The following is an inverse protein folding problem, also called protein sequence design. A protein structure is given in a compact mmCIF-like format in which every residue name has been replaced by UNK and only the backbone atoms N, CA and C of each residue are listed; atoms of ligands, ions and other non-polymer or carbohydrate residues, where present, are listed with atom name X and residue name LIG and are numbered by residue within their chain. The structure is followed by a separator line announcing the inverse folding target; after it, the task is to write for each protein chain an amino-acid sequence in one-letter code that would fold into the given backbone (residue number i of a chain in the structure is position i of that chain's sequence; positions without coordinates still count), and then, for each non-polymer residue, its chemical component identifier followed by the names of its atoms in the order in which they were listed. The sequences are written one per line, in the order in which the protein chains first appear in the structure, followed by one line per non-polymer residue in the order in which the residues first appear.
data_IF_744713541039
#
_entry.id   IF_744713541039
#
_cell.length_a   1.000
_cell.length_b   1.000
_cell.length_c   1.000
_cell.angle_alpha   90.00
_cell.angle_beta   90.00
_cell.angle_gamma   90.00
#
_symmetry.space_group_name_H-M   'P 1'
#
loop_
_entity.id
_entity.type
_entity.pdbx_description
1 polymer ?
#
# COMPACT_ATOMS: atom_id res chain seq x y z
N UNK A 1 18.41 -1.38 -47.59
CA UNK A 1 17.26 -1.78 -48.21
C UNK A 1 16.02 -2.00 -46.91
N UNK A 2 14.95 -1.45 -47.13
CA UNK A 2 14.01 -1.06 -45.71
C UNK A 2 13.49 -2.76 -45.23
N UNK A 3 13.53 -3.72 -46.37
CA UNK A 3 13.44 -5.01 -45.66
C UNK A 3 14.31 -5.63 -45.11
N UNK A 4 15.46 -4.90 -44.84
CA UNK A 4 16.72 -5.41 -43.64
C UNK A 4 16.96 -4.70 -42.92
N UNK A 5 15.84 -3.76 -42.63
CA UNK A 5 16.47 -2.35 -41.59
C UNK A 5 16.02 -3.11 -39.98
N UNK A 6 16.97 -2.40 -39.40
CA UNK A 6 16.68 -2.98 -37.96
C UNK A 6 15.92 -2.69 -36.77
N UNK A 7 15.07 -2.00 -37.53
CA UNK A 7 13.72 -1.90 -37.33
C UNK A 7 12.53 -2.72 -37.41
N UNK A 8 12.75 -3.54 -38.82
CA UNK A 8 11.90 -4.45 -39.46
C UNK A 8 12.14 -5.88 -38.99
N UNK A 9 13.61 -5.71 -38.42
CA UNK A 9 14.04 -7.21 -37.84
C UNK A 9 13.85 -7.21 -36.46
N UNK A 10 13.83 -6.21 -35.78
CA UNK A 10 13.08 -6.06 -34.42
C UNK A 10 11.53 -6.05 -34.46
N UNK A 11 10.82 -6.03 -35.09
CA UNK A 11 8.93 -5.66 -35.59
C UNK A 11 9.27 -7.55 -35.78
N UNK A 12 9.67 -7.92 -36.43
CA UNK A 12 9.60 -9.72 -36.91
C UNK A 12 9.88 -10.58 -35.43
N UNK A 13 10.80 -10.24 -35.17
CA UNK A 13 11.33 -11.07 -33.85
C UNK A 13 10.29 -10.28 -32.53
N UNK A 14 9.75 -9.51 -32.49
CA UNK A 14 8.58 -9.05 -31.27
C UNK A 14 7.56 -9.87 -31.56
N UNK A 15 7.02 -9.88 -32.72
CA UNK A 15 5.64 -11.01 -33.43
C UNK A 15 6.38 -12.30 -33.56
N UNK A 16 7.61 -12.82 -33.45
CA UNK A 16 7.88 -13.92 -34.02
C UNK A 16 7.38 -14.67 -35.23
N UNK A 17 7.88 -13.78 -36.13
CA UNK A 17 7.54 -14.02 -37.49
C UNK A 17 8.70 -14.20 -38.15
N UNK A 18 9.20 -15.28 -38.60
CA UNK A 18 10.20 -15.46 -39.68
C UNK A 18 10.39 -14.67 -40.11
N UNK A 19 11.86 -14.18 -40.50
CA UNK A 19 12.33 -13.31 -41.24
C UNK A 19 13.15 -14.09 -42.78
N UNK A 20 12.44 -14.36 -44.01
CA UNK A 20 12.97 -15.05 -44.80
C UNK A 20 13.41 -14.01 -45.98
N UNK A 21 14.69 -13.64 -46.14
CA UNK A 21 15.48 -13.02 -46.87
C UNK A 21 16.30 -13.89 -48.03
N UNK A 22 15.88 -13.11 -49.32
CA UNK A 22 16.87 -13.74 -50.65
C UNK A 22 18.20 -13.71 -50.07
N UNK A 23 18.73 -14.80 -50.26
CA UNK A 23 20.07 -14.98 -50.51
C UNK A 23 21.55 -13.97 -51.41
N UNK A 24 22.25 -13.30 -50.91
CA UNK A 24 23.02 -12.34 -51.95
C UNK A 24 23.19 -12.63 -52.53
N UNK A 25 23.02 -12.26 -54.11
CA UNK A 25 23.73 -12.89 -55.62
C UNK A 25 22.81 -14.00 -56.11
N UNK A 26 21.40 -13.96 -55.50
CA UNK A 26 20.32 -15.17 -55.86
C UNK A 26 19.16 -14.39 -56.95
N UNK A 27 19.15 -13.89 -57.65
CA UNK A 27 17.70 -13.00 -58.42
C UNK A 27 16.72 -13.93 -58.46
N UNK A 28 16.85 -15.70 -59.28
CA UNK A 28 16.06 -16.49 -59.08
C UNK A 28 15.18 -16.45 -57.77
N UNK A 29 15.46 -16.13 -56.36
CA UNK A 29 14.31 -16.38 -55.45
C UNK A 29 13.24 -15.34 -55.57
N UNK A 30 13.74 -14.12 -56.05
CA UNK A 30 12.94 -12.84 -56.31
C UNK A 30 11.52 -12.73 -57.13
N UNK A 31 11.83 -14.64 -57.98
CA UNK A 31 10.60 -14.53 -58.90
C UNK A 31 9.39 -14.31 -58.24
N UNK A 32 8.43 -14.93 -57.18
CA UNK A 32 7.50 -14.28 -56.38
C UNK A 32 7.09 -13.07 -56.71
N UNK A 33 7.91 -11.85 -56.58
CA UNK A 33 7.88 -10.82 -56.05
C UNK A 33 8.08 -10.12 -57.69
N UNK A 34 8.19 -10.40 -58.59
CA UNK A 34 8.55 -9.79 -59.46
C UNK A 34 7.12 -10.33 -60.49
N UNK A 35 7.17 -11.46 -60.26
CA UNK A 35 5.36 -11.68 -61.42
C UNK A 35 4.29 -10.65 -60.71
N UNK A 36 4.03 -10.66 -59.12
CA UNK A 36 2.99 -9.69 -58.88
C UNK A 36 3.22 -8.21 -59.29
N UNK A 37 4.29 -7.68 -58.99
CA UNK A 37 4.83 -6.29 -59.82
C UNK A 37 4.38 -6.65 -61.48
N UNK A 38 4.23 -7.35 -62.23
CA UNK A 38 4.06 -7.59 -63.69
C UNK A 38 2.84 -7.93 -63.66
N UNK A 39 2.03 -8.45 -62.76
CA UNK A 39 0.53 -8.53 -63.08
C UNK A 39 -0.01 -6.88 -62.22
N UNK A 40 0.20 -6.79 -61.63
CA UNK A 40 -0.14 -5.34 -60.52
C UNK A 40 0.19 -4.30 -62.04
N UNK A 41 1.20 -4.39 -62.51
CA UNK A 41 1.27 -3.22 -63.73
C UNK A 41 0.40 -3.44 -64.99
N UNK A 42 0.33 -4.68 -65.47
CA UNK A 42 -0.79 -4.94 -66.60
C UNK A 42 -1.93 -5.07 -66.33
N UNK A 43 -2.78 -5.34 -65.14
CA UNK A 43 -3.99 -5.46 -64.90
C UNK A 43 -4.88 -3.63 -64.43
N UNK A 44 -3.60 -3.30 -63.22
CA UNK A 44 -4.29 -1.59 -63.00
C UNK A 44 -3.04 -0.38 -63.08
N UNK A 45 -1.76 -0.90 -63.21
CA UNK A 45 -0.76 0.34 -64.16
C UNK A 45 -1.25 0.61 -65.12
N UNK A 46 -1.41 -0.02 -66.11
CA UNK A 46 -2.29 0.42 -67.57
C UNK A 46 -3.68 1.28 -67.86
N UNK A 47 -4.50 1.02 -66.74
CA UNK A 47 -5.49 1.45 -66.56
C UNK A 47 -5.69 3.11 -65.94
N UNK A 48 -4.73 3.04 -65.38
CA UNK A 48 -4.36 4.52 -64.83
C UNK A 48 -4.03 6.14 -65.16
N UNK A 49 -4.55 6.78 -64.81
CA UNK A 49 -3.95 7.79 -65.37
C UNK A 49 -2.46 8.08 -64.86
N UNK A 50 -1.86 8.63 -65.77
CA UNK A 50 -0.25 9.23 -65.72
C UNK A 50 0.50 7.93 -66.11
N UNK A 51 0.03 6.97 -66.33
CA UNK A 51 0.92 5.71 -66.67
C UNK A 51 1.62 6.00 -67.68
N UNK A 52 3.34 5.61 -67.56
CA UNK A 52 4.42 5.67 -68.42
C UNK A 52 5.17 4.55 -68.84
N UNK A 53 4.62 3.49 -69.00
CA UNK A 53 5.18 2.46 -69.57
C UNK A 53 5.54 1.47 -68.40
N UNK A 54 5.72 -0.13 -68.90
CA UNK A 54 6.72 -0.97 -68.06
C UNK A 54 8.46 -0.65 -68.30
N UNK A 55 8.70 -0.24 -68.97
CA UNK A 55 10.03 0.06 -68.86
C UNK A 55 10.50 1.15 -68.74
N UNK A 56 11.96 1.66 -68.98
CA UNK A 56 12.61 3.11 -69.34
C UNK A 56 12.48 3.53 -70.53
N UNK A 57 12.41 2.14 -71.84
CA UNK A 57 12.48 2.11 -73.38
C UNK A 57 10.84 2.97 -73.42
N UNK A 58 10.00 1.84 -72.63
CA UNK A 58 7.92 2.54 -72.87
C UNK A 58 8.52 3.85 -72.56
N UNK A 59 8.52 4.12 -71.31
CA UNK A 59 8.77 5.91 -70.69
C UNK A 59 9.44 6.67 -71.54
N UNK A 60 10.42 6.46 -72.44
CA UNK A 60 10.98 7.29 -73.61
C UNK A 60 10.21 7.75 -74.54
N UNK A 61 9.59 6.68 -74.98
CA UNK A 61 8.41 6.41 -76.21
C UNK A 61 7.59 7.10 -76.15
N UNK A 62 6.93 7.35 -74.57
CA UNK A 62 5.54 7.73 -74.20
C UNK A 62 5.78 9.73 -73.93
N UNK A 63 6.75 9.47 -73.35
CA UNK A 63 7.36 11.16 -73.25
C UNK A 63 7.84 12.02 -74.71
N UNK A 64 8.71 10.72 -75.82
CA UNK A 64 8.45 11.48 -77.11
C UNK A 64 7.68 11.67 -77.84
N UNK A 65 6.50 10.60 -77.73
CA UNK A 65 5.15 11.19 -77.93
C UNK A 65 4.62 12.52 -77.70
N UNK A 66 4.53 12.50 -76.15
CA UNK A 66 4.39 13.20 -75.62
C UNK A 66 4.43 15.01 -75.64
N UNK A 67 6.21 14.90 -75.91
CA UNK A 67 6.70 16.07 -75.78
C UNK A 67 6.89 16.17 -77.48
N UNK A 68 6.36 15.65 -78.61
CA UNK A 68 5.98 16.06 -79.58
C UNK A 68 4.73 16.67 -79.70
N UNK A 69 3.44 15.84 -79.19
CA UNK A 69 2.40 16.72 -78.89
C UNK A 69 2.33 18.05 -78.57
N UNK A 70 3.34 18.16 -77.53
CA UNK A 70 2.99 19.38 -76.90
C UNK A 70 3.59 20.31 -77.83
N UNK A 71 4.44 20.15 -78.54
CA UNK A 71 5.03 20.87 -80.09
C UNK A 71 3.87 21.38 -79.96
N UNK A 72 2.81 21.24 -81.06
CA UNK A 72 1.56 20.90 -81.35
C UNK A 72 0.27 21.62 -81.06
N UNK A 73 0.96 22.46 -80.01
CA UNK A 73 0.17 23.72 -78.96
C UNK A 73 -0.83 22.88 -78.24
N UNK A 74 -0.45 21.86 -76.98
CA UNK A 74 -1.05 21.38 -76.39
C UNK A 74 -0.32 21.47 -74.81
N UNK A 75 -1.10 21.92 -73.84
CA UNK A 75 -0.76 22.69 -72.69
C UNK A 75 0.24 21.95 -72.31
N UNK A 76 1.53 22.35 -71.47
CA UNK A 76 2.72 21.67 -70.84
C UNK A 76 2.40 20.60 -69.36
N UNK A 77 1.70 21.36 -68.90
CA UNK A 77 0.91 20.82 -67.72
C UNK A 77 0.68 18.86 -68.04
N UNK A 78 0.10 18.63 -68.75
CA UNK A 78 -0.28 17.50 -69.51
C UNK A 78 0.72 16.32 -69.58
N UNK A 79 2.58 16.63 -69.63
CA UNK A 79 3.17 15.96 -69.80
C UNK A 79 3.90 15.10 -69.24
N UNK A 80 3.66 15.70 -67.72
CA UNK A 80 3.97 14.94 -66.11
C UNK A 80 2.58 14.65 -66.09
N UNK A 81 1.73 14.41 -65.95
CA UNK A 81 0.50 14.56 -65.51
C UNK A 81 0.09 13.28 -64.14
N UNK A 82 1.02 13.33 -63.23
CA UNK A 82 0.89 12.95 -61.59
C UNK A 82 -0.74 13.25 -61.91
N UNK A 83 -2.09 12.37 -62.30
CA UNK A 83 -3.44 12.98 -62.55
C UNK A 83 -4.03 12.39 -60.77
N UNK A 84 -3.35 11.55 -59.87
CA UNK A 84 -3.76 10.53 -58.72
C UNK A 84 -2.82 11.40 -57.78
N UNK A 85 -3.58 11.81 -56.35
CA UNK A 85 -3.14 11.70 -55.22
C UNK A 85 -2.74 10.32 -54.70
N UNK A 86 -1.57 10.40 -53.77
CA UNK A 86 -1.44 9.18 -52.86
C UNK A 86 -2.76 8.43 -52.69
N UNK A 87 -3.51 9.20 -51.87
CA UNK A 87 -4.75 8.33 -51.20
C UNK A 87 -6.01 7.92 -52.69
N UNK A 88 -5.47 8.79 -53.75
CA UNK A 88 -6.39 8.15 -54.87
C UNK A 88 -5.98 6.91 -55.64
N UNK A 89 -4.64 6.65 -55.61
CA UNK A 89 -3.50 5.89 -55.90
C UNK A 89 -4.03 4.40 -54.98
N UNK A 90 -4.23 4.87 -53.89
CA UNK A 90 -4.14 4.03 -52.58
C UNK A 90 -5.83 3.42 -53.06
N UNK A 91 -6.75 3.88 -52.93
CA UNK A 91 -7.93 3.51 -52.99
C UNK A 91 -8.07 2.67 -54.56
N UNK A 92 -7.57 3.03 -55.49
CA UNK A 92 -7.27 2.40 -56.80
C UNK A 92 -6.96 1.23 -56.62
N UNK A 93 -5.36 0.98 -56.12
CA UNK A 93 -4.46 -0.35 -55.43
C UNK A 93 -5.62 -1.44 -54.74
N UNK A 94 -6.92 -0.58 -53.55
CA UNK A 94 -7.28 -1.30 -52.64
C UNK A 94 -8.41 -1.97 -53.76
N UNK A 95 -8.89 -0.88 -54.09
CA UNK A 95 -10.55 -1.96 -54.77
C UNK A 95 -9.94 -2.63 -55.96
N UNK A 96 -8.68 -2.69 -56.52
CA UNK A 96 -7.93 -3.74 -57.29
C UNK A 96 -7.91 -5.03 -56.88
N UNK A 97 -7.03 -4.89 -55.45
CA UNK A 97 -6.46 -5.99 -54.74
C UNK A 97 -7.40 -6.99 -54.15
N UNK A 98 -9.05 -6.21 -53.79
CA UNK A 98 -10.35 -6.93 -53.33
C UNK A 98 -11.36 -7.22 -54.21
N UNK A 99 -11.28 -6.53 -55.38
CA UNK A 99 -12.22 -7.06 -56.40
C UNK A 99 -11.78 -7.34 -57.55
N UNK A 100 -10.56 -7.41 -58.09
CA UNK A 100 -10.13 -8.17 -59.38
C UNK A 100 -8.83 -9.19 -58.99
N UNK A 101 -7.89 -8.62 -57.96
CA UNK A 101 -7.16 -9.95 -58.16
C UNK A 101 -7.46 -10.93 -57.13
N UNK A 102 -7.64 -10.34 -56.12
CA UNK A 102 -8.13 -11.44 -54.65
C UNK A 102 -9.44 -12.56 -55.51
N UNK A 103 -10.39 -11.86 -55.83
CA UNK A 103 -11.35 -12.98 -56.69
C UNK A 103 -11.00 -13.44 -57.82
N UNK A 104 -10.13 -12.94 -58.49
CA UNK A 104 -9.75 -14.31 -59.75
C UNK A 104 -8.97 -15.58 -59.18
N UNK A 105 -9.38 -16.38 -60.18
CA UNK A 105 -8.58 -17.70 -59.99
C UNK A 105 -7.39 -17.46 -59.90
N UNK A 106 -6.36 -18.46 -59.51
CA UNK A 106 -5.06 -18.41 -59.31
C UNK A 106 -4.65 -19.56 -59.83
N UNK A 107 -3.85 -20.16 -60.93
CA UNK A 107 -3.31 -21.37 -61.14
C UNK A 107 -2.60 -21.99 -59.97
N UNK A 108 -1.90 -21.44 -59.36
CA UNK A 108 -0.91 -21.99 -58.24
C UNK A 108 -1.60 -22.09 -56.86
N UNK A 109 -3.50 -21.41 -57.10
CA UNK A 109 -4.10 -21.86 -55.51
C UNK A 109 -5.22 -23.06 -55.91
N UNK A 110 -5.38 -23.20 -57.09
CA UNK A 110 -6.84 -23.55 -58.09
C UNK A 110 -7.82 -22.81 -57.75
N UNK A 111 -7.70 -21.85 -57.22
CA UNK A 111 -9.16 -20.82 -56.65
C UNK A 111 -8.75 -19.66 -56.38
N UNK A 112 -9.36 -18.56 -56.42
CA UNK A 112 -9.46 -17.29 -55.64
C UNK A 112 -8.67 -17.15 -54.79
N UNK A 113 -7.49 -15.85 -54.26
CA UNK A 113 -6.91 -15.68 -53.01
C UNK A 113 -8.19 -15.44 -51.78
N UNK A 114 -9.45 -14.91 -52.46
CA UNK A 114 -10.24 -14.48 -51.72
C UNK A 114 -11.22 -16.20 -51.07
N UNK A 115 -11.85 -17.11 -52.18
CA UNK A 115 -11.89 -18.03 -51.46
C UNK A 115 -10.93 -19.12 -50.78
N UNK A 116 -9.91 -18.87 -50.95
CA UNK A 116 -8.62 -19.70 -50.44
C UNK A 116 -8.41 -19.24 -48.59
N UNK A 117 -8.65 -17.75 -48.58
CA UNK A 117 -8.57 -17.06 -47.25
C UNK A 117 -9.86 -17.53 -46.96
N UNK A 118 -10.94 -17.41 -47.08
CA UNK A 118 -12.54 -17.74 -46.95
C UNK A 118 -12.52 -19.26 -46.03
N UNK A 119 -11.45 -20.28 -46.63
CA UNK A 119 -11.69 -22.14 -46.76
C UNK A 119 -10.82 -21.98 -45.51
N UNK A 120 -9.94 -21.22 -44.59
CA UNK A 120 -8.91 -21.58 -43.45
C UNK A 120 -9.59 -21.39 -42.41
N UNK A 121 -9.24 -22.86 -41.62
CA UNK A 121 -9.97 -23.21 -40.59
C UNK A 121 -8.75 -23.47 -39.10
N UNK A 122 -7.67 -23.12 -39.69
CA UNK A 122 -6.80 -22.72 -38.64
C UNK A 122 -7.32 -21.75 -37.92
N UNK A 123 -6.28 -21.58 -36.57
CA UNK A 123 -6.42 -20.61 -35.73
C UNK A 123 -5.56 -19.16 -36.45
N UNK A 124 -6.49 -17.91 -36.44
CA UNK A 124 -5.67 -17.00 -36.61
C UNK A 124 -5.20 -16.27 -35.66
N UNK A 125 -4.13 -15.60 -35.50
CA UNK A 125 -3.34 -15.49 -34.22
C UNK A 125 -3.60 -13.76 -34.09
N UNK A 126 -4.39 -13.24 -33.30
CA UNK A 126 -4.52 -11.48 -32.90
C UNK A 126 -3.37 -11.09 -32.19
N UNK A 127 -3.76 -10.06 -32.04
CA UNK A 127 -2.43 -8.48 -31.78
C UNK A 127 -3.60 -7.84 -31.16
N UNK A 128 -3.81 -7.47 -29.96
CA UNK A 128 -4.16 -6.06 -29.69
C UNK A 128 -3.54 -4.87 -30.48
N UNK A 129 -4.09 -4.01 -31.11
CA UNK A 129 -4.18 -2.94 -31.46
C UNK A 129 -3.68 -2.36 -30.96
N UNK A 130 -3.53 -1.94 -29.44
CA UNK A 130 -2.67 -0.82 -28.86
C UNK A 130 -1.29 -1.78 -28.60
N UNK A 131 -0.95 -2.67 -28.26
CA UNK A 131 0.11 -3.81 -28.20
C UNK A 131 1.51 -3.38 -29.54
N UNK A 132 0.37 -3.23 -31.03
CA UNK A 132 1.41 -2.86 -31.80
C UNK A 132 1.84 -1.11 -32.02
N UNK A 133 1.30 -0.21 -31.19
CA UNK A 133 1.88 0.98 -30.93
C UNK A 133 3.39 1.25 -30.75
N UNK A 134 3.77 0.03 -30.10
CA UNK A 134 5.27 -0.33 -29.95
C UNK A 134 6.28 0.11 -31.06
N UNK A 135 5.54 0.10 -32.36
CA UNK A 135 5.98 -0.52 -33.38
C UNK A 135 5.61 0.95 -34.56
N UNK A 136 5.53 1.76 -34.23
CA UNK A 136 4.90 3.07 -34.63
C UNK A 136 6.49 3.99 -34.91
N UNK A 137 6.49 4.90 -35.55
CA UNK A 137 7.83 5.60 -36.02
C UNK A 137 7.75 6.15 -34.46
N UNK A 138 9.27 6.66 -34.20
CA UNK A 138 10.04 7.24 -32.82
C UNK A 138 9.57 8.71 -33.15
N UNK A 139 8.63 9.62 -32.71
CA UNK A 139 8.76 11.19 -32.56
C UNK A 139 10.27 12.28 -32.98
N UNK A 140 9.56 12.93 -34.00
CA UNK A 140 10.79 13.65 -34.57
C UNK A 140 11.38 14.34 -33.14
N UNK A 141 13.14 14.27 -33.89
CA UNK A 141 13.60 15.04 -32.75
C UNK A 141 13.68 14.39 -31.30
N UNK A 142 15.63 14.59 -30.41
CA UNK A 142 15.63 14.15 -29.51
C UNK A 142 15.49 12.93 -29.15
N UNK A 143 16.23 11.93 -29.84
CA UNK A 143 15.68 10.18 -29.81
C UNK A 143 14.76 9.91 -29.64
N UNK A 144 12.90 10.59 -30.26
CA UNK A 144 11.70 10.06 -29.27
C UNK A 144 11.69 10.12 -27.65
N UNK A 145 12.70 10.52 -27.26
CA UNK A 145 12.51 11.19 -25.81
C UNK A 145 11.93 12.07 -25.47
N UNK A 146 10.66 12.88 -24.55
CA UNK A 146 10.10 13.50 -23.97
C UNK A 146 9.61 13.50 -22.62
N UNK A 147 10.02 15.05 -22.17
CA UNK A 147 9.60 14.99 -20.69
C UNK A 147 8.25 15.41 -20.74
N UNK A 148 7.42 14.83 -19.59
CA UNK A 148 5.69 14.98 -19.89
C UNK A 148 5.52 16.44 -19.17
N UNK A 149 5.20 17.79 -19.48
CA UNK A 149 5.01 18.84 -19.23
C UNK A 149 3.56 18.99 -18.66
N UNK A 150 2.93 20.28 -17.94
CA UNK A 150 1.42 20.65 -17.60
C UNK A 150 0.71 20.58 -18.58
N UNK A 151 1.27 20.92 -19.96
CA UNK A 151 0.83 20.87 -21.41
C UNK A 151 0.76 19.73 -21.88
N UNK A 152 1.41 18.95 -21.32
CA UNK A 152 1.66 17.35 -21.93
C UNK A 152 2.54 17.49 -22.51
N UNK A 153 2.89 16.58 -23.68
CA UNK A 153 4.20 16.67 -24.89
C UNK A 153 4.39 18.08 -25.77
N UNK A 154 5.35 18.14 -26.11
CA UNK A 154 5.94 19.03 -27.34
C UNK A 154 6.27 18.09 -28.43
N UNK A 155 5.71 18.06 -29.87
CA UNK A 155 6.70 17.67 -31.04
C UNK A 155 5.82 18.60 -31.73
N UNK A 156 6.82 19.09 -32.87
CA UNK A 156 7.27 19.89 -33.77
C UNK A 156 5.88 21.26 -33.73
N UNK A 157 6.24 22.11 -32.48
CA UNK A 157 5.39 22.95 -32.13
C UNK A 157 4.06 22.87 -31.53
N UNK A 158 3.06 21.50 -31.77
CA UNK A 158 2.31 21.36 -30.91
C UNK A 158 2.37 20.44 -29.92
N UNK A 159 0.96 20.72 -29.44
CA UNK A 159 0.84 20.10 -27.71
C UNK A 159 0.23 18.72 -27.72
N UNK A 160 0.42 17.73 -27.37
CA UNK A 160 -0.34 16.35 -27.09
C UNK A 160 -0.62 16.20 -25.46
N UNK A 161 -2.33 16.35 -25.31
CA UNK A 161 -2.33 16.51 -23.94
C UNK A 161 -2.31 14.35 -23.77
N UNK A 162 -1.22 13.98 -22.51
CA UNK A 162 -1.41 12.76 -22.07
C UNK A 162 -2.16 13.00 -21.36
N UNK A 163 -2.73 11.58 -20.80
CA UNK A 163 -3.74 11.02 -19.88
C UNK A 163 -3.18 9.97 -18.95
N UNK A 164 -3.39 9.79 -17.90
CA UNK A 164 -3.25 8.73 -17.30
C UNK A 164 -1.37 8.82 -16.81
N UNK A 165 -0.48 9.64 -17.07
CA UNK A 165 1.20 10.06 -16.97
C UNK A 165 1.64 11.05 -16.21
N UNK A 166 2.28 10.94 -14.82
CA UNK A 166 2.35 12.03 -13.96
C UNK A 166 3.73 12.89 -14.79
N UNK A 167 3.24 14.36 -14.73
CA UNK A 167 3.82 15.71 -15.05
C UNK A 167 5.39 15.15 -14.33
N UNK A 168 6.36 15.98 -15.47
CA UNK A 168 8.27 14.88 -14.87
C UNK A 168 8.55 13.93 -15.71
N UNK A 169 7.76 12.70 -15.75
CA UNK A 169 8.14 11.14 -16.38
C UNK A 169 8.62 11.86 -17.53
N UNK A 170 10.02 10.88 -18.06
CA UNK A 170 10.64 10.92 -19.31
C UNK A 170 9.58 9.87 -20.30
N UNK A 171 9.58 9.96 -20.99
CA UNK A 171 8.65 9.17 -21.95
C UNK A 171 9.39 8.82 -23.24
N UNK A 172 9.29 7.43 -23.97
CA UNK A 172 9.51 7.46 -25.54
C UNK A 172 8.26 7.35 -25.98
N UNK A 173 8.53 8.45 -26.70
CA UNK A 173 7.15 8.97 -27.72
C UNK A 173 7.06 8.46 -29.03
N UNK A 174 6.04 7.96 -29.34
CA UNK A 174 5.37 7.22 -30.70
C UNK A 174 4.35 7.62 -31.72
N UNK A 175 4.57 8.09 -32.89
CA UNK A 175 3.32 8.23 -33.80
C UNK A 175 2.83 7.89 -35.06
N UNK A 176 1.76 7.78 -35.39
CA UNK A 176 1.66 7.25 -36.90
C UNK A 176 1.58 8.65 -37.89
N UNK A 177 2.64 8.48 -39.04
CA UNK A 177 2.65 9.38 -39.53
C UNK A 177 1.41 9.79 -40.68
N UNK A 178 0.43 8.76 -40.33
CA UNK A 178 -0.92 9.54 -41.19
C UNK A 178 -1.93 10.04 -39.86
N UNK A 179 -1.84 9.49 -38.89
CA UNK A 179 -2.50 10.07 -37.30
C UNK A 179 -1.43 11.14 -36.76
N UNK A 180 -0.83 12.10 -37.25
CA UNK A 180 -0.49 13.10 -36.61
C UNK A 180 -1.39 13.87 -35.22
N UNK A 181 -2.61 13.68 -35.34
CA UNK A 181 -3.32 14.05 -34.22
C UNK A 181 -2.89 13.23 -32.75
N UNK A 182 -2.16 11.65 -33.05
CA UNK A 182 -2.41 10.99 -31.69
C UNK A 182 -1.14 10.50 -31.47
N UNK A 183 -0.50 10.43 -30.15
CA UNK A 183 0.75 10.15 -30.33
C UNK A 183 0.81 8.83 -29.02
N UNK A 184 1.93 7.72 -28.73
CA UNK A 184 1.47 7.19 -27.67
C UNK A 184 2.77 7.59 -26.84
N UNK A 185 3.18 7.45 -25.68
CA UNK A 185 3.91 7.44 -24.67
C UNK A 185 4.21 5.88 -24.52
N UNK A 186 5.63 5.90 -24.30
CA UNK A 186 5.92 4.09 -23.67
C UNK A 186 7.30 4.60 -22.76
N UNK A 187 7.23 4.16 -21.77
CA UNK A 187 8.24 4.04 -20.79
C UNK A 187 9.77 3.61 -21.48
N UNK A 188 10.78 4.70 -21.56
CA UNK A 188 11.78 4.14 -22.05
C UNK A 188 12.98 3.32 -22.00
N UNK A 189 12.95 2.61 -20.90
CA UNK A 189 13.55 1.50 -20.77
C UNK A 189 12.68 -0.34 -20.76
N UNK A 190 11.47 -0.20 -20.68
CA UNK A 190 10.52 -1.22 -20.95
C UNK A 190 9.75 -1.49 -21.81
N UNK A 191 9.69 -0.19 -22.84
CA UNK A 191 8.77 -0.45 -23.85
C UNK A 191 7.25 -0.16 -23.30
N UNK A 192 6.91 0.00 -21.98
CA UNK A 192 5.70 -0.07 -21.77
C UNK A 192 4.93 0.56 -22.27
N UNK A 193 3.76 0.52 -22.19
CA UNK A 193 2.43 1.92 -22.90
C UNK A 193 2.07 2.78 -21.53
N UNK A 194 2.34 4.16 -21.50
CA UNK A 194 2.29 4.54 -20.03
C UNK A 194 0.95 5.46 -20.93
N UNK A 195 0.88 5.66 -21.79
CA UNK A 195 -0.81 6.24 -21.85
C UNK A 195 -0.27 6.92 -23.67
N UNK A 196 -1.98 7.54 -23.80
CA UNK A 196 -2.07 8.28 -25.26
C UNK A 196 -2.05 9.67 -24.93
N UNK A 197 -1.57 10.29 -25.89
CA UNK A 197 -1.42 11.68 -25.99
C UNK A 197 -2.28 12.18 -27.19
N UNK A 198 -3.36 13.25 -27.38
CA UNK A 198 -3.92 13.91 -28.12
C UNK A 198 -3.95 15.31 -28.50
N UNK A 199 -3.62 15.81 -29.95
CA UNK A 199 -3.67 16.64 -30.02
C UNK A 199 -5.11 17.98 -30.44
N UNK A 200 -5.60 18.43 -29.54
CA UNK A 200 -6.64 18.83 -30.11
C UNK A 200 -7.22 19.86 -31.42
N UNK A 201 -5.67 20.69 -31.75
CA UNK A 201 -5.90 21.39 -32.92
C UNK A 201 -5.59 20.25 -33.93
N UNK A 202 -5.13 19.23 -34.43
CA UNK A 202 -4.70 18.62 -34.91
C UNK A 202 -6.28 17.74 -35.29
N UNK A 203 -6.89 17.11 -34.47
CA UNK A 203 -7.69 16.24 -34.49
C UNK A 203 -9.07 17.19 -34.64
N UNK A 204 -9.39 18.55 -34.17
CA UNK A 204 -9.98 18.93 -34.44
C UNK A 204 -11.24 18.82 -33.04
N UNK A 205 -10.74 18.61 -31.90
CA UNK A 205 -11.68 18.51 -30.93
C UNK A 205 -11.48 19.37 -30.08
N UNK A 206 -12.54 19.80 -29.12
CA UNK A 206 -12.40 21.14 -28.47
C UNK A 206 -11.48 20.74 -27.10
N UNK A 207 -10.63 22.25 -27.20
CA UNK A 207 -9.27 21.98 -26.72
C UNK A 207 -9.75 22.01 -24.97
N UNK A 208 -10.77 22.45 -24.40
CA UNK A 208 -11.25 22.28 -23.21
C UNK A 208 -11.95 20.95 -22.67
N UNK A 209 -12.69 20.44 -23.56
CA UNK A 209 -12.78 19.06 -23.35
C UNK A 209 -11.93 18.08 -22.98
N UNK A 210 -10.95 17.76 -23.74
CA UNK A 210 -10.06 17.02 -23.88
C UNK A 210 -9.08 17.60 -22.52
N UNK A 211 -8.86 18.38 -22.05
CA UNK A 211 -7.83 19.15 -20.98
C UNK A 211 -8.84 18.96 -19.86
N UNK A 212 -10.31 19.09 -19.75
CA UNK A 212 -11.01 18.23 -18.78
C UNK A 212 -11.01 16.68 -18.46
N UNK A 213 -10.95 16.15 -19.47
CA UNK A 213 -10.82 14.52 -19.24
C UNK A 213 -9.48 14.15 -18.73
N UNK A 214 -8.10 14.76 -19.28
CA UNK A 214 -6.81 14.85 -18.71
C UNK A 214 -7.04 15.22 -17.02
N UNK A 215 -7.39 16.14 -16.82
CA UNK A 215 -7.14 16.50 -15.46
C UNK A 215 -8.11 16.00 -14.31
N UNK A 216 -9.27 15.24 -14.81
CA UNK A 216 -9.53 14.49 -14.23
C UNK A 216 -9.04 12.77 -13.75
N UNK A 217 -8.52 12.69 -15.13
CA UNK A 217 -7.68 11.22 -14.90
C UNK A 217 -6.48 11.73 -14.06
N UNK A 218 -5.65 12.64 -14.15
CA UNK A 218 -4.35 13.29 -12.91
C UNK A 218 -5.09 13.46 -11.94
N UNK A 219 -6.14 14.28 -11.69
CA UNK A 219 -6.40 14.18 -10.71
C UNK A 219 -6.74 12.82 -9.92
N UNK A 220 -7.63 11.64 -10.54
CA UNK A 220 -7.63 10.39 -10.01
C UNK A 220 -6.86 9.69 -9.54
N UNK A 221 -5.38 9.88 -10.72
CA UNK A 221 -4.10 9.38 -10.42
C UNK A 221 -3.25 9.94 -8.78
N UNK A 222 -3.07 10.81 -8.83
CA UNK A 222 -3.01 11.91 -7.56
C UNK A 222 -4.20 11.27 -6.43
N UNK A 223 -4.84 11.22 -6.71
CA UNK A 223 -5.59 10.70 -5.67
C UNK A 223 -5.76 9.29 -4.91
N UNK A 224 -5.17 8.62 -5.93
CA UNK A 224 -4.88 6.91 -5.40
C UNK A 224 -3.52 6.86 -4.66
N UNK A 225 -2.58 8.00 -5.43
CA UNK A 225 -1.39 7.54 -5.04
C UNK A 225 -0.70 8.48 -3.55
N UNK A 226 -1.69 9.62 -3.31
CA UNK A 226 -2.22 10.24 -2.24
C UNK A 226 -3.15 9.71 -1.02
N UNK A 227 -3.62 8.75 -1.26
CA UNK A 227 -4.45 8.21 -0.57
C UNK A 227 -3.44 7.86 0.91
N UNK A 228 -2.85 6.66 0.17
CA UNK A 228 -1.74 6.41 1.31
C UNK A 228 -1.24 6.70 2.21
N UNK A 229 -1.04 8.37 1.61
CA UNK A 229 -0.31 9.21 2.31
C UNK A 229 -1.08 10.20 3.17
N UNK A 230 -2.24 10.25 3.00
CA UNK A 230 -3.37 10.78 3.44
C UNK A 230 -3.93 10.08 4.90
N UNK A 231 -4.21 8.32 4.80
CA UNK A 231 -4.60 7.37 5.56
C UNK A 231 -3.16 7.63 6.48
N UNK A 232 -2.03 7.68 6.35
CA UNK A 232 -0.95 7.56 7.26
C UNK A 232 -0.71 8.66 8.17
N UNK A 233 -1.24 10.21 7.34
CA UNK A 233 -1.25 11.79 8.14
C UNK A 233 -2.42 11.64 8.86
N UNK A 234 -3.37 10.86 8.88
CA UNK A 234 -4.40 11.10 10.06
C UNK A 234 -4.11 9.91 11.07
N UNK A 235 -3.31 9.41 10.91
CA UNK A 235 -2.55 8.60 12.16
C UNK A 235 -1.20 9.50 13.01
N UNK A 236 -0.94 10.50 12.47
CA UNK A 236 -0.14 11.49 12.63
C UNK A 236 -0.67 12.33 13.13
N UNK A 237 -1.29 12.36 14.10
CA UNK A 237 -1.80 13.37 15.03
C UNK A 237 -1.39 14.22 16.38
N UNK A 238 -1.35 15.79 16.35
CA UNK A 238 -0.68 16.33 17.43
C UNK A 238 -0.39 15.66 18.47
N UNK A 239 -0.97 14.55 19.12
CA UNK A 239 -0.88 13.41 20.13
C UNK A 239 0.37 12.72 19.71
N UNK A 240 0.38 11.70 18.69
CA UNK A 240 1.43 10.91 18.27
C UNK A 240 2.98 11.68 18.28
N UNK A 241 2.73 12.72 18.10
CA UNK A 241 4.00 13.91 17.63
C UNK A 241 4.43 13.94 19.16
N UNK A 242 3.91 14.94 20.02
CA UNK A 242 4.05 14.41 20.98
C UNK A 242 4.31 13.63 22.17
N UNK A 243 3.70 12.53 21.94
CA UNK A 243 4.58 11.42 22.58
C UNK A 243 5.73 10.69 21.79
N UNK A 244 6.11 10.56 20.53
CA UNK A 244 7.43 10.79 20.12
C UNK A 244 8.33 12.16 20.49
N UNK A 245 8.00 12.94 20.62
CA UNK A 245 8.85 14.32 21.59
C UNK A 245 8.88 13.49 22.63
N UNK A 246 7.98 13.01 23.38
CA UNK A 246 8.30 12.45 24.97
C UNK A 246 8.93 10.99 24.84
N UNK A 247 9.00 10.36 24.10
CA UNK A 247 9.70 8.91 23.73
C UNK A 247 11.52 9.16 23.45
N UNK A 248 11.64 10.73 22.39
CA UNK A 248 12.93 11.23 22.22
C UNK A 248 13.40 12.09 23.74
N UNK A 249 12.89 12.53 24.11
CA UNK A 249 12.95 12.94 25.65
C UNK A 249 13.43 11.95 26.73
N UNK A 250 12.72 10.84 26.57
CA UNK A 250 12.81 9.66 27.68
C UNK A 250 14.18 9.04 27.07
N UNK A 251 14.82 8.74 25.71
CA UNK A 251 15.66 8.33 25.33
C UNK A 251 16.78 9.13 25.69
N UNK A 252 16.77 10.78 25.63
CA UNK A 252 17.53 11.73 25.93
C UNK A 252 18.42 11.15 27.53
N UNK A 253 16.91 11.20 28.26
CA UNK A 253 17.01 11.05 30.10
C UNK A 253 17.31 9.94 30.36
N UNK A 254 17.63 8.71 29.63
CA UNK A 254 17.52 7.47 29.78
C UNK A 254 18.77 7.27 30.86
N UNK A 255 19.82 8.39 30.46
CA UNK A 255 20.85 7.94 30.73
C UNK A 255 21.26 9.10 32.14
N UNK A 256 20.13 9.71 32.79
CA UNK A 256 20.59 10.49 33.61
C UNK A 256 19.46 10.27 34.76
N UNK A 257 19.80 9.26 35.31
CA UNK A 257 19.02 9.25 36.50
C UNK A 257 19.84 10.07 37.81
N UNK A 258 19.30 11.20 38.51
CA UNK A 258 19.98 12.02 39.53
C UNK A 258 20.06 10.72 40.70
N UNK A 259 21.36 10.51 40.69
CA UNK A 259 21.29 9.92 42.01
C UNK A 259 20.80 10.57 43.36
N UNK A 260 20.06 10.14 44.43
CA UNK A 260 19.42 10.90 45.67
C UNK A 260 20.46 11.05 46.52
N UNK A 261 21.12 12.83 46.57
CA UNK A 261 22.00 12.77 47.03
C UNK A 261 21.62 12.76 48.58
N UNK A 262 23.35 12.88 49.16
CA UNK A 262 23.24 12.22 50.40
C UNK A 262 22.61 13.35 51.58
N UNK A 263 21.36 13.00 52.20
CA UNK A 263 20.49 14.31 52.93
C UNK A 263 20.62 13.83 54.20
N UNK A 264 21.62 15.03 54.52
CA UNK A 264 22.05 14.97 56.24
C UNK A 264 21.16 15.75 56.83
N UNK A 265 21.01 15.46 57.94
CA UNK A 265 19.10 15.51 58.84
C UNK A 265 19.53 16.71 59.66
N UNK A 266 19.18 17.75 58.93
CA UNK A 266 19.46 19.21 59.97
C UNK A 266 18.96 19.44 60.72
N UNK A 267 19.25 18.98 62.13
CA UNK A 267 18.60 19.39 63.04
C UNK A 267 19.26 20.69 64.12
N UNK A 268 18.25 21.48 64.28
CA UNK A 268 18.67 22.95 65.00
C UNK A 268 17.97 23.03 66.55
N UNK A 269 18.96 23.50 67.15
CA UNK A 269 17.80 23.52 68.65
C UNK A 269 16.44 23.78 68.37
N UNK A 270 15.95 24.70 67.66
CA UNK A 270 14.76 25.60 67.05
C UNK A 270 13.39 24.09 66.72
N UNK A 271 14.11 23.31 65.75
CA UNK A 271 13.33 22.39 64.99
C UNK A 271 13.91 21.08 66.23
N UNK A 272 14.88 20.88 67.40
CA UNK A 272 14.30 19.75 67.95
C UNK A 272 13.01 20.08 69.24
N UNK A 273 13.02 21.47 69.70
CA UNK A 273 11.84 22.13 70.34
C UNK A 273 10.91 22.08 69.75
N UNK A 274 10.09 22.26 68.22
CA UNK A 274 9.31 21.88 67.56
C UNK A 274 9.09 20.23 67.55
N UNK A 275 10.05 19.19 67.72
CA UNK A 275 9.66 17.90 67.29
C UNK A 275 9.34 17.56 68.79
N UNK A 276 9.55 17.71 69.69
CA UNK A 276 9.49 17.48 71.59
C UNK A 276 8.07 17.79 71.36
N UNK A 277 7.57 19.25 70.97
CA UNK A 277 6.04 19.46 70.95
C UNK A 277 5.09 18.64 69.96
N UNK A 278 5.99 18.77 69.03
CA UNK A 278 4.58 17.62 68.16
C UNK A 278 5.22 16.37 68.52
N UNK A 279 6.06 15.21 69.24
CA UNK A 279 5.84 14.06 70.25
C UNK A 279 4.67 14.46 70.81
N UNK A 280 5.04 15.27 71.86
CA UNK A 280 3.21 15.51 72.56
C UNK A 280 2.38 15.37 72.36
N UNK A 281 1.96 16.34 70.99
CA UNK A 281 0.75 16.43 70.79
C UNK A 281 0.67 14.73 70.00
N UNK A 282 1.27 14.15 69.70
CA UNK A 282 1.16 12.67 69.66
C UNK A 282 1.05 11.72 70.49
N UNK A 283 0.75 12.14 71.73
CA UNK A 283 0.71 10.92 73.28
C UNK A 283 2.15 10.54 73.07
N UNK A 284 3.23 10.79 72.82
CA UNK A 284 4.67 10.36 73.05
C UNK A 284 5.17 10.47 73.98
N UNK A 285 5.14 9.31 74.81
CA UNK A 285 6.22 9.95 76.79
C UNK A 285 7.09 10.62 76.39
N UNK A 286 7.42 11.90 76.87
CA UNK A 286 8.51 12.95 77.07
C UNK A 286 10.08 11.93 77.15
N UNK A 287 11.19 12.40 76.29
CA UNK A 287 12.06 11.07 76.79
C UNK A 287 12.80 11.76 78.35
N UNK A 288 13.07 10.80 78.92
CA UNK A 288 13.89 11.03 79.74
C UNK A 288 14.74 11.86 80.05
N UNK A 289 15.10 13.20 80.76
CA UNK A 289 16.73 13.79 80.63
C UNK A 289 17.22 12.99 81.55
N UNK A 290 18.92 13.22 81.43
CA UNK A 290 19.75 12.51 81.92
C UNK A 290 19.91 13.04 82.95
N UNK A 291 19.31 12.19 84.06
CA UNK A 291 19.65 12.46 86.02
C UNK A 291 20.77 12.67 86.26
N UNK A 292 20.75 13.94 87.15
CA UNK A 292 22.23 14.39 87.42
C UNK A 292 22.63 13.87 89.10
N UNK A 293 23.66 13.54 89.12
CA UNK A 293 24.54 12.68 90.02
C UNK A 293 23.57 12.85 91.61
N UNK A 294 23.21 13.96 91.96
CA UNK A 294 22.64 14.28 92.91
C UNK A 294 21.47 13.97 92.88
N UNK A 295 20.28 13.94 91.77
CA UNK A 295 19.19 13.37 91.32
C UNK A 295 18.78 11.80 91.74
N UNK A 296 20.37 11.18 91.07
CA UNK A 296 20.35 9.45 92.24
C UNK A 296 20.43 9.09 93.17
N UNK A 297 21.19 10.32 94.04
CA UNK A 297 21.33 10.11 95.57
C UNK A 297 20.43 10.43 96.48
N UNK A 298 19.21 11.14 95.93
CA UNK A 298 17.88 11.51 96.93
C UNK A 298 17.11 10.29 96.07
N UNK A 299 17.24 10.42 95.04
CA UNK A 299 16.11 8.37 94.88
C UNK A 299 16.47 7.53 95.81
N UNK A 300 17.44 7.07 95.75
CA UNK A 300 18.30 6.07 96.60
C UNK A 300 17.86 6.42 98.01
N UNK A 301 17.84 7.25 98.71
CA UNK A 301 17.16 7.68 99.76
C UNK A 301 15.86 7.84 100.12
N UNK A 302 15.20 7.44 98.91
CA UNK A 302 14.03 7.25 98.81
C UNK A 302 13.46 5.90 98.89
N UNK A 303 14.08 5.29 98.02
CA UNK A 303 14.25 3.84 97.65
C UNK A 303 14.51 3.25 98.96
N UNK A 304 15.02 3.68 100.00
CA UNK A 304 15.78 3.81 101.31
C UNK A 304 14.90 3.53 102.24
N UNK A 305 13.96 4.59 102.27
CA UNK A 305 12.47 4.65 103.07
C UNK A 305 11.37 4.30 103.01
N UNK A 306 11.24 3.85 101.50
CA UNK A 306 10.26 2.65 100.75
C UNK A 306 10.35 1.51 101.11
N UNK A 307 11.59 1.26 101.38
CA UNK A 307 11.69 -0.36 101.75
C UNK A 307 11.26 -0.63 103.03
N UNK A 308 10.78 -0.08 104.06
CA UNK A 308 10.01 -0.84 105.01
C UNK A 308 8.65 -0.81 105.63
N UNK A 309 8.56 -2.21 105.39
CA UNK A 309 6.90 -2.62 105.46
C UNK A 309 5.76 -3.05 103.85
N UNK A 310 5.84 -4.15 104.21
CA UNK A 310 4.81 -4.48 102.48
C UNK A 310 3.39 -4.73 102.89
N UNK A 311 2.45 -4.19 102.43
CA UNK A 311 1.13 -4.59 102.06
C UNK A 311 0.65 -5.69 101.10
N UNK A 312 0.18 -6.33 100.97
CA UNK A 312 -0.13 -7.33 99.93
C UNK A 312 -1.44 -6.56 99.24
N UNK A 313 -2.00 -7.03 98.44
CA UNK A 313 -2.90 -6.91 97.03
C UNK A 313 -3.51 -8.17 96.74
N UNK A 314 -4.26 -8.43 97.27
CA UNK A 314 -5.34 -9.96 96.89
C UNK A 314 -6.02 -9.56 95.54
N UNK A 315 -5.91 -10.82 94.36
CA UNK A 315 -6.73 -10.63 93.55
C UNK A 315 -7.46 -12.09 93.17
N UNK A 316 -8.42 -12.13 93.40
CA UNK A 316 -8.83 -13.58 93.13
C UNK A 316 -9.59 -13.60 92.07
N UNK A 317 -9.87 -14.73 91.28
CA UNK A 317 -10.61 -15.00 89.60
C UNK A 317 -11.68 -15.07 90.37
N UNK A 318 -13.14 -14.05 89.98
CA UNK A 318 -15.00 -14.43 90.05
C UNK A 318 -15.33 -15.38 88.71
N UNK A 319 -16.05 -16.59 89.44
CA UNK A 319 -16.78 -17.08 88.57
C UNK A 319 -16.52 -18.54 88.66
N UNK A 320 -16.97 -19.52 88.77
CA UNK A 320 -17.09 -21.35 89.16
C UNK A 320 -18.57 -22.07 87.77
N UNK A 321 -19.22 -20.74 87.23
CA UNK A 321 -19.83 -21.34 86.29
C UNK A 321 -19.74 -21.44 85.04
N UNK A 322 -19.68 -22.02 84.20
CA UNK A 322 -19.56 -21.63 82.45
C UNK A 322 -20.67 -20.91 81.77
N UNK A 323 -20.27 -19.90 80.75
CA UNK A 323 -21.49 -19.62 80.31
C UNK A 323 -21.97 -19.89 79.14
N UNK A 324 -22.87 -19.98 78.85
CA UNK A 324 -23.84 -20.30 77.87
C UNK A 324 -23.01 -20.45 76.24
N UNK A 325 -22.09 -19.56 75.96
CA UNK A 325 -21.33 -19.58 74.85
C UNK A 325 -20.10 -20.55 74.84
N UNK A 326 -19.67 -20.67 75.99
CA UNK A 326 -18.42 -21.64 76.56
C UNK A 326 -19.36 -23.49 76.29
N UNK A 327 -20.42 -23.16 76.59
CA UNK A 327 -21.01 -24.65 76.81
C UNK A 327 -21.47 -24.93 75.18
N UNK A 328 -21.45 -23.70 74.08
CA UNK A 328 -22.16 -24.49 72.82
C UNK A 328 -20.36 -24.46 72.14
N UNK A 329 -19.83 -23.66 72.30
CA UNK A 329 -18.28 -24.07 72.06
C UNK A 329 -17.75 -25.33 72.19
N UNK A 330 -18.03 -26.01 73.84
CA UNK A 330 -17.53 -27.41 74.41
C UNK A 330 -18.40 -28.26 73.43
N UNK A 331 -20.05 -28.14 72.81
CA UNK A 331 -20.78 -29.22 71.68
C UNK A 331 -19.92 -29.21 70.60
N UNK A 332 -19.37 -27.45 70.09
CA UNK A 332 -18.75 -27.96 68.66
C UNK A 332 -17.65 -28.62 68.94
N UNK A 333 -16.67 -28.96 69.73
CA UNK A 333 -15.19 -29.30 69.88
C UNK A 333 -15.52 -31.12 69.86
N UNK A 334 -16.60 -31.22 70.91
CA UNK A 334 -17.22 -32.64 70.27
C UNK A 334 -17.50 -33.39 69.22
N UNK A 335 -18.69 -32.32 68.65
CA UNK A 335 -18.89 -32.59 67.42
C UNK A 335 -18.39 -32.74 66.28
N UNK A 336 -17.26 -32.07 65.93
CA UNK A 336 -15.56 -32.05 65.53
C UNK A 336 -15.04 -33.02 65.58
N UNK A 337 -14.76 -33.60 66.77
CA UNK A 337 -14.12 -35.07 67.31
C UNK A 337 -15.10 -35.86 66.54
N UNK A 338 -16.17 -35.99 66.92
CA UNK A 338 -16.93 -37.04 66.38
C UNK A 338 -17.03 -36.92 64.92
N UNK A 339 -17.06 -36.21 63.80
CA UNK A 339 -16.62 -35.62 62.96
C UNK A 339 -15.53 -36.52 61.77
N UNK A 340 -14.23 -36.24 62.57
CA UNK A 340 -13.02 -36.89 62.55
C UNK A 340 -12.54 -38.31 62.96
N UNK A 341 -13.73 -38.32 63.72
CA UNK A 341 -13.58 -40.48 63.65
C UNK A 341 -13.06 -40.51 64.97
N UNK A 342 -12.87 -39.82 66.17
CA UNK A 342 -12.25 -39.51 67.35
C UNK A 342 -13.06 -40.47 68.54
N UNK A 343 -12.15 -41.30 69.06
CA UNK A 343 -13.16 -41.64 70.46
C UNK A 343 -13.42 -40.88 71.11
N UNK A 344 -14.69 -40.71 71.35
CA UNK A 344 -15.29 -39.29 72.76
C UNK A 344 -15.50 -40.21 73.67
N UNK A 345 -15.06 -39.70 75.15
CA UNK A 345 -15.62 -40.14 76.15
C UNK A 345 -17.33 -40.52 76.23
N UNK A 346 -17.82 -41.38 76.66
CA UNK A 346 -19.33 -41.89 76.82
C UNK A 346 -19.84 -41.09 77.34
N UNK A 347 -19.56 -40.13 78.10
CA UNK A 347 -20.14 -39.11 79.20
C UNK A 347 -20.42 -37.98 78.58
N UNK A 348 -19.77 -37.46 77.64
CA UNK A 348 -19.66 -36.25 76.77
C UNK A 348 -20.34 -36.65 75.43
N UNK A 349 -20.53 -37.81 74.90
CA UNK A 349 -21.53 -37.70 73.76
C UNK A 349 -23.08 -38.02 74.55
N UNK A 350 -22.89 -38.47 75.63
CA UNK A 350 -24.74 -38.31 76.24
C UNK A 350 -24.77 -37.00 76.43
N UNK A 351 -23.58 -36.48 77.40
CA UNK A 351 -24.02 -34.33 77.28
C UNK A 351 -24.38 -33.52 75.80
N UNK A 352 -23.61 -34.10 74.76
CA UNK A 352 -23.50 -33.37 73.80
C UNK A 352 -25.52 -34.09 73.01
N UNK A 353 -25.60 -35.35 73.26
CA UNK A 353 -27.16 -35.45 72.81
C UNK A 353 -28.25 -34.83 73.95
N UNK A 354 -27.64 -34.98 75.16
CA UNK A 354 -28.65 -33.95 75.70
C UNK A 354 -28.74 -32.31 75.49
N UNK A 355 -27.73 -31.91 75.04
CA UNK A 355 -27.78 -30.58 75.12
C UNK A 355 -28.10 -29.94 73.20
N UNK A 356 -28.11 -30.91 72.72
CA UNK A 356 -28.26 -30.60 70.69
C UNK A 356 -29.47 -30.61 71.26
N UNK A 357 -30.57 -31.28 71.77
CA UNK A 357 -32.05 -31.79 72.18
C UNK A 357 -32.41 -30.23 72.55
N UNK A 358 -32.00 -29.43 73.45
CA UNK A 358 -31.86 -28.20 74.57
C UNK A 358 -32.09 -27.04 73.41
N UNK A 359 -33.55 -26.12 74.33
CA UNK A 359 -33.13 -24.94 73.14
C UNK A 359 -32.29 -23.55 73.13
N UNK A 360 -31.45 -24.10 74.26
CA UNK A 360 -29.39 -23.27 74.21
C UNK A 360 -29.11 -23.53 73.05
N UNK A 361 -28.83 -24.83 72.61
CA UNK A 361 -27.78 -25.24 71.23
C UNK A 361 -28.66 -24.70 70.17
N UNK A 362 -29.90 -24.73 69.92
CA UNK A 362 -30.50 -23.54 68.64
C UNK A 362 -30.49 -22.42 68.43
N UNK A 363 -30.73 -21.85 70.03
CA UNK A 363 -30.30 -20.30 69.41
C UNK A 363 -29.11 -19.97 69.90
N UNK A 364 -27.69 -20.61 70.00
CA UNK A 364 -26.74 -20.22 70.32
C UNK A 364 -26.14 -20.51 68.78
N UNK A 365 -26.97 -21.51 67.80
CA UNK A 365 -26.32 -22.60 66.69
C UNK A 365 -26.87 -21.09 65.98
N UNK A 366 -27.88 -20.50 65.70
CA UNK A 366 -28.50 -19.56 64.81
C UNK A 366 -27.79 -18.34 65.18
N UNK A 367 -27.56 -17.75 66.37
CA UNK A 367 -26.37 -16.49 66.51
C UNK A 367 -24.91 -17.10 65.61
N UNK A 368 -24.63 -18.19 65.67
CA UNK A 368 -23.58 -18.59 65.48
C UNK A 368 -23.46 -18.38 63.54
N UNK A 369 -24.45 -19.12 63.11
CA UNK A 369 -24.48 -19.43 61.66
C UNK A 369 -25.06 -17.42 61.07
N UNK A 370 -25.98 -16.76 62.11
CA UNK A 370 -25.96 -15.24 61.18
C UNK A 370 -24.34 -14.98 61.67
N UNK A 371 -23.53 -14.39 63.14
CA UNK A 371 -22.99 -13.38 62.96
C UNK A 371 -21.31 -14.02 62.72
N UNK A 372 -21.19 -15.36 62.93
CA UNK A 372 -19.74 -16.17 63.16
C UNK A 372 -19.46 -15.87 64.25
N UNK A 373 -17.76 -16.54 64.20
CA UNK A 373 -17.33 -16.94 66.02
C UNK A 373 -17.19 -15.75 66.35
N UNK A 374 -17.13 -14.57 65.42
CA UNK A 374 -16.61 -13.20 66.89
C UNK A 374 -17.59 -13.11 67.92
N UNK A 375 -19.04 -13.41 67.87
CA UNK A 375 -20.27 -13.04 68.69
C UNK A 375 -20.29 -14.35 69.99
N UNK A 376 -19.45 -14.99 69.54
CA UNK A 376 -19.20 -16.12 70.91
C UNK A 376 -18.69 -15.88 71.86
N UNK A 377 -17.55 -14.63 72.10
CA UNK A 377 -16.64 -14.00 72.40
C UNK A 377 -17.26 -14.06 74.19
#
# INVERSE_FOLDING_TARGET
SDFVAKATRRLFAALQIEHITSAAFSPWQKGPVERVIRTFQTDLGRTLPGFIGHSVSDRKVIEARRAFAARLGTDDAKAFAVELTGEQLQAECDAWAEGQYGRRDHGALGMSPFAKAASWTQPVRRVDAEALTVLLMPAPGGDGIRTLGKRGVRIDGFHYLVAGVSVGTRVFVRLDPADKGRVWCHDPETDALLGEGRCPELLGEDPAAIRAEVAAEQKRLIDERTAAMRAERRHITSRTVLDLRRQRAAELSGNLVAFPQRAEQHSTPSLEAGAEIAALRRGEAPRPAPQTPEQLRLQAEIEADLAGAPLPPVVTPLRREETPAQRFRRAQAIEAQLATGEVVANADALWLGGYQAGPEYRAQKTIAEDFGEAALR
#
